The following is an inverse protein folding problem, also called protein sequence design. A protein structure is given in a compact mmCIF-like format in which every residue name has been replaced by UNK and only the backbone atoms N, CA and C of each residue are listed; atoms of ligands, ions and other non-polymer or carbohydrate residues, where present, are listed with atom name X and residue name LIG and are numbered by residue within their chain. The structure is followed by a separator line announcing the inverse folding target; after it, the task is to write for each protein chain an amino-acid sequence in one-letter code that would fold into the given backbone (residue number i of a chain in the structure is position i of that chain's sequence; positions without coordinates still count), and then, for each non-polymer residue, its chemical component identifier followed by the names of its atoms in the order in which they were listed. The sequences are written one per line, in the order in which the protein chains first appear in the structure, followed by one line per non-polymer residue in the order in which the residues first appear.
data_IF_459316144286
#
_entry.id   IF_459316144286
#
_cell.length_a   1.000
_cell.length_b   1.000
_cell.length_c   1.000
_cell.angle_alpha   90.00
_cell.angle_beta   90.00
_cell.angle_gamma   90.00
#
_symmetry.space_group_name_H-M   'P 1'
#
loop_
_entity.id
_entity.type
_entity.pdbx_description
1 polymer ?
#
# COMPACT_ATOMS: atom_id res chain seq x y z
N UNK A 1 1.25 67.73 -6.36
CA UNK A 1 1.72 67.46 -4.68
C UNK A 1 2.43 66.30 -4.50
N UNK A 2 3.70 66.60 -4.99
CA UNK A 2 5.55 66.15 -4.18
C UNK A 2 5.44 65.12 -3.44
N UNK A 3 5.76 63.57 -4.77
CA UNK A 3 6.71 62.35 -3.53
C UNK A 3 8.13 63.15 -3.39
N UNK A 4 8.52 62.05 -2.37
CA UNK A 4 10.36 62.21 -2.59
C UNK A 4 10.66 60.65 -2.32
N UNK A 5 11.80 60.71 -3.16
CA UNK A 5 12.69 59.14 -3.56
C UNK A 5 13.44 58.32 -2.04
N UNK A 6 13.77 57.34 -2.60
CA UNK A 6 14.99 56.98 -2.25
C UNK A 6 15.12 56.24 -0.92
N UNK A 7 15.53 54.94 -1.06
CA UNK A 7 17.01 54.24 -0.19
C UNK A 7 17.11 53.29 -1.13
N UNK A 8 17.86 52.64 -2.11
CA UNK A 8 18.78 51.34 -2.38
C UNK A 8 19.39 51.63 -1.66
N UNK A 9 19.53 50.26 -0.94
CA UNK A 9 21.10 49.47 -0.33
C UNK A 9 21.26 48.20 -0.96
N UNK A 10 22.62 48.73 -1.74
CA UNK A 10 23.19 47.95 -2.94
C UNK A 10 23.70 47.02 -1.18
N UNK A 11 23.92 45.88 -1.19
CA UNK A 11 24.75 45.10 -0.03
C UNK A 11 25.80 44.41 -1.24
N UNK A 12 27.02 45.35 -1.00
CA UNK A 12 28.34 44.50 -1.25
C UNK A 12 29.00 43.52 -0.70
N UNK A 13 28.64 42.22 -0.78
CA UNK A 13 29.40 40.56 -0.96
C UNK A 13 31.37 41.10 -1.20
N UNK A 14 31.66 41.21 -0.16
CA UNK A 14 33.36 40.92 -0.48
C UNK A 14 33.73 39.91 -0.58
N UNK A 15 34.16 39.59 -1.83
CA UNK A 15 34.79 38.24 -2.26
C UNK A 15 36.10 37.61 -1.15
N UNK A 16 36.29 37.93 0.35
CA UNK A 16 37.26 37.62 1.06
C UNK A 16 36.89 36.30 2.19
N UNK A 17 35.33 36.29 1.92
CA UNK A 17 34.41 35.12 2.81
C UNK A 17 34.96 33.98 2.31
N UNK A 18 35.17 33.34 1.86
CA UNK A 18 35.16 31.76 0.81
C UNK A 18 36.45 30.88 0.94
N UNK A 19 37.17 31.40 1.84
CA UNK A 19 37.81 30.65 1.70
C UNK A 19 38.43 29.69 3.39
N UNK A 20 37.68 30.01 4.27
CA UNK A 20 37.65 29.83 5.69
C UNK A 20 37.07 28.49 6.42
N UNK A 21 36.06 28.31 5.21
CA UNK A 21 34.74 27.70 5.38
C UNK A 21 35.35 25.73 5.44
N UNK A 22 36.24 25.23 4.68
CA UNK A 22 36.68 24.13 4.20
C UNK A 22 37.46 23.02 5.07
N UNK A 23 38.16 23.80 5.92
CA UNK A 23 39.05 23.26 7.02
C UNK A 23 38.25 22.38 8.28
N UNK A 24 37.06 23.08 8.87
CA UNK A 24 36.51 22.33 10.07
C UNK A 24 35.49 20.87 9.69
N UNK A 25 35.84 20.39 8.66
CA UNK A 25 34.79 18.90 8.81
C UNK A 25 35.27 17.99 8.08
N UNK A 26 36.95 18.41 8.51
CA UNK A 26 37.82 16.54 8.47
C UNK A 26 38.06 16.44 9.54
N UNK A 27 37.68 17.08 10.80
CA UNK A 27 38.30 16.50 12.44
C UNK A 27 37.43 15.87 13.68
N UNK A 28 36.00 15.55 12.81
CA UNK A 28 35.22 15.36 13.50
C UNK A 28 34.87 13.75 13.21
N UNK A 29 35.58 13.32 12.46
CA UNK A 29 35.48 11.59 12.35
C UNK A 29 36.28 10.59 12.78
N UNK A 30 36.98 11.08 13.90
CA UNK A 30 37.78 10.44 14.52
C UNK A 30 37.38 9.95 16.09
N UNK A 31 36.88 10.67 16.52
CA UNK A 31 36.17 10.15 18.70
C UNK A 31 34.49 10.19 18.41
N UNK A 32 33.89 8.70 17.66
CA UNK A 32 33.09 8.42 17.92
C UNK A 32 32.98 6.87 18.69
N UNK A 33 33.15 7.34 20.00
CA UNK A 33 32.89 5.55 20.44
C UNK A 33 31.44 4.69 19.92
N UNK A 34 31.47 3.75 19.80
CA UNK A 34 30.07 3.12 19.93
C UNK A 34 29.04 3.10 20.27
N UNK A 35 28.10 4.22 19.82
CA UNK A 35 26.60 3.86 20.29
C UNK A 35 25.73 3.40 19.22
N UNK A 36 25.45 2.04 19.34
CA UNK A 36 24.63 1.62 18.81
C UNK A 36 23.08 2.40 18.09
N UNK A 37 23.52 2.79 17.64
CA UNK A 37 22.32 3.52 16.75
C UNK A 37 21.71 2.59 15.62
N UNK A 38 20.70 1.72 16.46
CA UNK A 38 20.37 0.76 15.96
C UNK A 38 19.10 1.02 14.98
N UNK A 39 19.91 1.18 13.42
CA UNK A 39 19.26 1.33 11.84
C UNK A 39 18.70 0.00 12.31
N UNK A 40 17.71 -0.34 13.05
CA UNK A 40 16.74 -1.85 12.09
C UNK A 40 16.06 -1.58 10.97
N UNK A 41 17.03 -1.05 9.92
CA UNK A 41 16.93 -1.73 8.76
C UNK A 41 16.48 -3.06 8.70
N UNK A 42 14.83 -3.52 8.59
CA UNK A 42 14.36 -4.80 7.97
C UNK A 42 15.07 -5.86 7.55
N UNK A 43 16.06 -6.11 7.88
CA UNK A 43 16.87 -6.87 6.84
C UNK A 43 15.72 -8.22 6.09
N UNK A 44 15.91 -7.77 4.78
CA UNK A 44 14.99 -8.70 3.98
C UNK A 44 16.05 -10.05 4.34
N UNK A 45 15.15 -10.82 4.79
CA UNK A 45 15.49 -12.65 4.90
C UNK A 45 15.30 -13.33 3.52
N UNK A 46 15.89 -13.33 2.71
CA UNK A 46 15.59 -13.70 1.32
C UNK A 46 15.31 -15.55 1.27
N UNK A 47 15.19 -15.92 2.52
CA UNK A 47 15.03 -17.44 3.02
C UNK A 47 13.88 -17.31 3.27
N UNK A 48 13.07 -16.19 2.91
CA UNK A 48 11.69 -16.10 3.48
C UNK A 48 10.76 -16.32 2.45
N UNK A 49 11.31 -15.82 1.30
CA UNK A 49 11.07 -16.19 -0.14
C UNK A 49 11.27 -17.48 -0.75
N UNK A 50 10.28 -18.20 -1.36
CA UNK A 50 10.29 -19.52 -1.56
C UNK A 50 11.62 -19.33 -3.22
N UNK A 51 12.12 -20.40 -3.41
CA UNK A 51 12.96 -20.36 -3.90
C UNK A 51 12.99 -19.82 -5.93
N UNK A 52 11.19 -19.47 -6.02
CA UNK A 52 11.04 -19.13 -7.27
C UNK A 52 9.82 -18.31 -6.75
N UNK A 53 10.63 -16.61 -6.24
CA UNK A 53 9.27 -15.68 -5.87
C UNK A 53 8.86 -15.32 -7.02
N UNK A 54 7.60 -15.72 -6.94
CA UNK A 54 6.01 -15.52 -7.88
C UNK A 54 4.87 -14.30 -7.12
N UNK A 55 4.69 -13.78 -8.16
CA UNK A 55 3.64 -12.59 -7.64
C UNK A 55 2.39 -12.56 -8.26
N UNK A 56 0.69 -13.13 -7.83
CA UNK A 56 0.08 -13.29 -8.51
C UNK A 56 -0.21 -11.47 -8.38
N UNK A 57 -1.01 -11.56 -10.04
CA UNK A 57 -1.64 -9.99 -10.00
C UNK A 57 -2.60 -10.17 -10.63
N UNK A 58 -3.77 -9.61 -10.62
CA UNK A 58 -5.21 -9.39 -10.92
C UNK A 58 -5.41 -7.91 -10.69
N UNK A 59 -5.54 -7.67 -12.26
CA UNK A 59 -5.64 -6.31 -13.02
C UNK A 59 -6.69 -6.04 -14.24
N UNK A 60 -7.40 -4.38 -13.48
CA UNK A 60 -8.28 -3.76 -14.55
C UNK A 60 -7.83 -3.17 -15.12
N UNK A 61 -6.37 -2.70 -15.28
CA UNK A 61 -5.65 -1.76 -16.14
C UNK A 61 -5.94 -2.13 -17.53
N UNK A 62 -5.80 -1.32 -18.20
CA UNK A 62 -5.25 -1.77 -19.80
C UNK A 62 -3.87 -2.30 -19.89
N UNK A 63 -4.12 -3.70 -20.85
CA UNK A 63 -2.73 -3.85 -20.96
C UNK A 63 -1.95 -2.89 -22.23
N UNK A 64 -0.55 -2.92 -22.14
CA UNK A 64 0.43 -2.08 -22.56
C UNK A 64 0.77 -3.17 -23.87
N UNK A 65 0.92 -3.13 -25.08
CA UNK A 65 1.68 -4.26 -25.78
C UNK A 65 1.35 -5.51 -25.68
N UNK A 66 -0.19 -5.46 -25.23
CA UNK A 66 -0.53 -6.93 -24.93
C UNK A 66 -0.17 -7.26 -23.53
N UNK A 67 0.09 -7.08 -22.74
CA UNK A 67 1.24 -7.03 -21.72
C UNK A 67 2.46 -7.94 -21.51
N UNK A 68 3.02 -8.05 -22.54
CA UNK A 68 4.33 -8.84 -22.88
C UNK A 68 5.88 -7.83 -22.65
N UNK A 69 5.61 -6.73 -22.80
CA UNK A 69 6.56 -5.87 -22.70
C UNK A 69 5.91 -4.60 -21.67
N UNK A 70 7.45 -3.97 -21.23
CA UNK A 70 7.33 -2.90 -20.47
C UNK A 70 7.25 -1.48 -20.77
N UNK A 71 5.86 -0.79 -20.53
CA UNK A 71 4.94 -0.62 -19.60
C UNK A 71 4.49 -1.56 -19.90
N UNK A 72 3.47 -2.85 -18.90
CA UNK A 72 2.99 -4.02 -19.49
C UNK A 72 1.27 -3.54 -19.32
N UNK A 73 1.14 -2.95 -17.93
CA UNK A 73 -0.20 -2.38 -17.86
C UNK A 73 -0.31 -0.68 -17.57
N UNK A 74 -1.36 -0.13 -18.36
CA UNK A 74 -1.43 1.80 -18.56
C UNK A 74 -2.31 1.44 -17.34
N UNK A 75 -2.07 3.22 -17.52
CA UNK A 75 -3.46 3.75 -16.34
C UNK A 75 -4.84 3.91 -16.58
N UNK A 76 -5.22 3.57 -17.87
CA UNK A 76 -6.58 3.28 -18.71
C UNK A 76 -7.34 2.02 -18.13
N UNK A 77 -8.71 1.97 -17.99
CA UNK A 77 -9.57 1.06 -17.63
C UNK A 77 -9.05 0.23 -18.45
N UNK A 78 -9.28 -1.04 -18.34
CA UNK A 78 -8.96 -2.34 -19.15
C UNK A 78 -10.48 -2.87 -19.56
N UNK A 79 -10.89 -3.46 -20.47
CA UNK A 79 -12.54 -4.45 -20.91
C UNK A 79 -12.61 -5.19 -19.93
N UNK A 80 -12.09 -6.02 -18.68
CA UNK A 80 -11.92 -6.73 -18.16
C UNK A 80 -10.85 -6.84 -17.14
N UNK A 81 -10.91 -8.62 -16.48
CA UNK A 81 -9.62 -8.69 -15.61
C UNK A 81 -8.58 -9.14 -16.47
N UNK A 82 -7.21 -8.83 -15.81
CA UNK A 82 -6.14 -9.95 -16.18
C UNK A 82 -5.55 -10.34 -16.00
N UNK A 83 -5.36 -11.71 -15.31
CA UNK A 83 -4.16 -12.45 -14.41
C UNK A 83 -2.73 -12.33 -14.96
N UNK A 84 -2.28 -12.55 -14.19
CA UNK A 84 -0.80 -12.41 -14.75
C UNK A 84 -0.20 -13.06 -13.41
N UNK A 85 0.83 -13.84 -13.70
CA UNK A 85 2.23 -14.04 -12.75
C UNK A 85 3.34 -13.45 -13.10
N UNK A 86 4.02 -12.65 -12.28
CA UNK A 86 5.45 -12.07 -11.87
C UNK A 86 6.39 -12.86 -11.48
N UNK A 87 7.50 -12.80 -11.55
CA UNK A 87 8.56 -13.23 -11.36
C UNK A 87 9.07 -11.81 -10.97
N UNK A 88 9.55 -12.03 -9.53
CA UNK A 88 10.45 -11.27 -9.09
C UNK A 88 11.83 -11.43 -8.55
N UNK A 89 12.70 -10.20 -8.81
CA UNK A 89 14.07 -10.17 -8.49
C UNK A 89 14.33 -10.07 -7.07
N UNK A 90 14.88 -10.66 -6.14
CA UNK A 90 14.94 -9.64 -4.89
C UNK A 90 15.93 -8.76 -4.40
N UNK A 91 16.56 -7.43 -4.00
CA UNK A 91 17.38 -7.36 -3.79
C UNK A 91 19.10 -7.99 -3.07
N UNK A 92 19.37 -7.18 -4.12
CA UNK A 92 21.35 -8.12 -4.23
C UNK A 92 21.74 -8.20 -2.44
N UNK A 93 21.55 -9.26 -2.25
CA UNK A 93 22.13 -9.36 -0.52
C UNK A 93 24.04 -9.63 -0.26
N UNK A 94 24.38 -9.16 -1.80
CA UNK A 94 25.72 -9.26 -1.70
C UNK A 94 26.61 -8.07 -0.64
N UNK A 95 28.43 -8.68 -0.15
CA UNK A 95 28.63 -8.08 0.93
C UNK A 95 28.58 -6.34 0.49
N UNK A 96 28.72 -5.83 -0.76
CA UNK A 96 28.64 -4.49 -1.33
C UNK A 96 27.23 -4.12 -1.60
N UNK A 97 25.64 -4.84 -1.20
CA UNK A 97 24.61 -4.89 -1.35
C UNK A 97 24.24 -3.28 -0.98
N UNK A 98 23.80 -2.23 -1.89
CA UNK A 98 23.25 -1.16 -1.57
C UNK A 98 22.03 -0.77 -1.30
N UNK A 99 21.32 -2.36 -0.44
CA UNK A 99 20.04 -2.17 -0.20
C UNK A 99 20.27 -1.79 1.44
N UNK A 100 21.52 -1.86 1.68
CA UNK A 100 21.85 -1.11 3.33
C UNK A 100 21.54 0.19 3.11
N UNK A 101 21.68 1.03 1.76
CA UNK A 101 21.24 2.12 1.99
C UNK A 101 19.71 2.55 1.03
N UNK A 102 19.40 1.63 1.30
CA UNK A 102 18.30 2.17 0.15
C UNK A 102 17.81 1.70 -1.32
N UNK A 103 19.01 1.50 -1.87
CA UNK A 103 19.46 1.63 -3.30
C UNK A 103 19.25 0.08 -4.58
N UNK A 104 18.78 -0.90 -3.18
CA UNK A 104 19.12 -2.26 -3.85
C UNK A 104 17.66 -2.38 -2.95
N UNK A 105 16.09 -2.89 -4.27
CA UNK A 105 15.34 -2.75 -3.76
C UNK A 105 14.14 -4.11 -4.84
N UNK A 106 13.62 -4.45 -4.64
CA UNK A 106 12.77 -5.57 -5.40
C UNK A 106 12.48 -5.07 -6.77
N UNK A 107 12.48 -5.80 -7.41
CA UNK A 107 12.21 -6.04 -9.43
C UNK A 107 11.73 -6.81 -9.90
N UNK A 108 10.83 -6.14 -11.12
CA UNK A 108 10.27 -6.91 -11.60
C UNK A 108 10.71 -7.59 -12.98
N UNK A 109 11.22 -9.16 -12.91
CA UNK A 109 12.22 -9.86 -14.26
C UNK A 109 10.78 -10.17 -14.75
N UNK A 110 9.95 -10.37 -15.00
CA UNK A 110 8.93 -11.11 -15.95
C UNK A 110 7.42 -10.71 -15.49
N UNK A 111 6.83 -10.45 -16.78
CA UNK A 111 5.42 -10.87 -16.98
C UNK A 111 4.54 -11.97 -17.55
N UNK A 112 4.38 -12.54 -17.00
CA UNK A 112 3.62 -13.49 -18.16
C UNK A 112 1.89 -13.29 -17.48
N UNK A 113 1.42 -12.88 -18.72
CA UNK A 113 -0.27 -13.04 -18.61
C UNK A 113 -0.59 -14.25 -18.88
N UNK A 114 -1.07 -14.89 -17.24
CA UNK A 114 -1.86 -16.28 -17.37
C UNK A 114 -3.43 -16.47 -18.40
N UNK A 115 -4.30 -15.50 -18.47
CA UNK A 115 -5.44 -15.37 -18.42
C UNK A 115 -5.94 -13.95 -18.83
N UNK A 116 -6.93 -13.62 -19.60
CA UNK A 116 -8.23 -12.49 -19.39
C UNK A 116 -9.48 -13.06 -18.74
N UNK A 117 -9.23 -14.29 -18.93
CA UNK A 117 -10.73 -15.16 -17.71
C UNK A 117 -10.44 -15.09 -16.33
N UNK A 118 -11.20 -14.59 -15.64
CA UNK A 118 -11.53 -14.77 -13.80
C UNK A 118 -11.28 -16.21 -13.48
N UNK A 119 -11.82 -17.03 -14.55
CA UNK A 119 -11.86 -18.62 -14.24
C UNK A 119 -10.88 -19.23 -13.56
N UNK A 120 -10.07 -18.57 -14.63
CA UNK A 120 -8.18 -18.88 -14.51
C UNK A 120 -7.92 -18.84 -13.18
N UNK A 121 -8.01 -18.25 -12.46
CA UNK A 121 -7.62 -17.42 -10.97
C UNK A 121 -7.92 -18.33 -9.97
N UNK A 122 -8.29 -19.24 -10.17
CA UNK A 122 -8.81 -20.82 -9.62
C UNK A 122 -7.14 -21.63 -9.49
N UNK A 123 -6.96 -21.55 -11.07
CA UNK A 123 -6.00 -22.79 -11.19
C UNK A 123 -4.94 -22.31 -10.99
N UNK A 124 -4.67 -20.88 -10.57
CA UNK A 124 -3.22 -19.94 -10.62
C UNK A 124 -3.20 -19.68 -9.23
N UNK A 125 -4.41 -20.13 -7.99
CA UNK A 125 -3.97 -19.58 -6.53
C UNK A 125 -3.54 -20.18 -6.04
N UNK A 126 -3.04 -21.75 -6.52
CA UNK A 126 -2.36 -22.79 -5.30
C UNK A 126 -3.76 -23.28 -4.01
N UNK A 127 -2.63 -23.96 -3.10
CA UNK A 127 -2.64 -23.68 -1.59
C UNK A 127 -2.20 -23.13 -0.75
N UNK A 128 -3.01 -23.29 0.30
CA UNK A 128 -3.22 -22.30 1.64
C UNK A 128 -3.44 -20.70 1.54
N UNK A 129 -3.05 -20.02 2.63
CA UNK A 129 -3.90 -18.62 2.61
C UNK A 129 -3.01 -17.98 1.38
N UNK A 130 -4.37 -16.76 0.93
CA UNK A 130 -3.91 -15.65 0.29
C UNK A 130 -3.89 -14.34 0.75
N UNK A 131 -2.89 -13.84 0.73
CA UNK A 131 -2.53 -12.37 0.98
C UNK A 131 -2.98 -11.95 -0.20
N UNK A 132 -4.14 -10.80 -0.60
CA UNK A 132 -4.52 -9.44 -1.44
C UNK A 132 -4.24 -8.39 -0.63
N UNK A 133 -3.29 -7.66 -1.82
CA UNK A 133 -2.48 -5.76 -1.49
C UNK A 133 -3.39 -5.35 -2.40
N UNK A 134 -4.00 -4.40 -2.00
CA UNK A 134 -4.77 -3.35 -2.90
C UNK A 134 -4.43 -1.75 -2.55
N UNK A 135 -3.56 -1.36 -3.83
CA UNK A 135 -2.72 -0.26 -3.91
C UNK A 135 -3.71 0.93 -3.48
N UNK A 136 -2.70 2.30 -3.07
CA UNK A 136 -3.71 3.39 -3.14
C UNK A 136 -3.76 3.97 -4.28
N UNK A 137 -3.57 5.66 -3.80
CA UNK A 137 -3.54 6.69 -5.21
C UNK A 137 -2.56 6.75 -5.43
N UNK A 138 -2.15 7.58 -6.58
CA UNK A 138 -0.69 7.74 -7.43
C UNK A 138 -0.01 6.25 -7.39
N UNK A 139 -0.43 5.07 -7.31
CA UNK A 139 0.16 3.86 -8.49
C UNK A 139 0.18 3.35 -9.38
N UNK A 140 1.24 2.91 -10.20
CA UNK A 140 1.49 2.47 -11.45
C UNK A 140 1.03 1.14 -10.99
N UNK A 141 1.40 0.45 -12.32
CA UNK A 141 1.27 -1.05 -12.32
C UNK A 141 2.33 -1.84 -11.60
N UNK A 142 3.45 -1.37 -11.88
CA UNK A 142 4.88 -2.04 -11.43
C UNK A 142 4.94 -1.64 -10.09
N UNK A 143 5.06 -0.18 -9.63
CA UNK A 143 4.59 0.33 -7.94
C UNK A 143 3.71 -0.49 -7.42
N UNK A 144 2.51 -0.70 -7.48
CA UNK A 144 1.81 -1.70 -6.36
C UNK A 144 2.14 -3.10 -6.33
N UNK A 145 2.70 -3.40 -7.76
CA UNK A 145 3.60 -4.70 -7.97
C UNK A 145 4.35 -4.86 -7.01
N UNK A 146 5.59 -4.17 -6.78
CA UNK A 146 6.74 -3.62 -5.60
C UNK A 146 6.10 -4.02 -4.16
N UNK A 147 5.61 -2.37 -3.91
CA UNK A 147 4.85 -2.49 -2.81
C UNK A 147 3.70 -3.61 -1.87
N UNK A 148 3.11 -4.75 -3.03
CA UNK A 148 2.59 -6.08 -2.62
C UNK A 148 3.84 -6.97 -2.21
N UNK A 149 4.91 -7.58 -3.09
CA UNK A 149 6.05 -7.91 -2.18
C UNK A 149 6.56 -7.35 -1.47
N UNK A 150 7.24 -6.02 -1.09
CA UNK A 150 7.90 -5.44 -0.20
C UNK A 150 6.86 -5.57 1.46
N UNK A 151 5.59 -5.71 1.11
CA UNK A 151 4.42 -6.25 2.24
C UNK A 151 4.76 -7.54 3.00
N UNK A 152 4.41 -8.50 1.65
CA UNK A 152 4.52 -9.68 1.94
C UNK A 152 6.11 -10.01 2.95
N UNK A 153 7.21 -9.85 2.39
CA UNK A 153 8.43 -9.89 2.69
C UNK A 153 8.25 -9.36 4.74
N UNK A 154 8.20 -8.10 4.32
CA UNK A 154 8.00 -7.57 5.82
C UNK A 154 7.46 -8.05 6.94
N UNK A 155 6.34 -8.43 6.44
CA UNK A 155 5.50 -9.81 7.14
C UNK A 155 5.61 -10.91 7.26
N UNK A 156 6.62 -11.44 6.59
CA UNK A 156 6.66 -12.68 6.38
C UNK A 156 5.51 -13.53 6.30
N UNK A 157 4.79 -13.49 5.21
CA UNK A 157 3.67 -14.25 4.95
C UNK A 157 4.30 -15.30 3.92
N UNK A 158 3.77 -16.39 4.41
CA UNK A 158 4.40 -17.78 3.97
C UNK A 158 3.10 -18.72 3.47
N UNK A 159 2.30 -17.92 2.42
CA UNK A 159 0.92 -18.29 1.97
C UNK A 159 1.34 -17.76 0.39
N UNK A 160 0.49 -17.64 -0.49
CA UNK A 160 0.07 -16.92 -1.84
C UNK A 160 -0.04 -15.37 -1.51
N UNK A 161 0.70 -14.74 -2.51
CA UNK A 161 0.65 -12.85 -2.42
C UNK A 161 0.24 -13.13 -3.77
N UNK A 162 -1.00 -12.21 -3.61
CA UNK A 162 -1.60 -11.28 -4.95
C UNK A 162 -1.51 -10.07 -4.52
N UNK A 163 -1.52 -9.37 -6.01
CA UNK A 163 -2.23 -7.75 -5.98
C UNK A 163 -3.48 -7.66 -6.95
N UNK A 164 -4.12 -6.63 -6.10
CA UNK A 164 -4.97 -6.10 -6.70
C UNK A 164 -4.56 -4.64 -7.60
N UNK A 165 -4.34 -5.09 -8.82
CA UNK A 165 -3.83 -3.44 -9.21
C UNK A 165 -4.51 -2.60 -10.04
N UNK A 166 -5.98 -1.79 -9.55
CA UNK A 166 -6.59 -1.04 -10.21
C UNK A 166 -5.90 0.27 -11.19
N UNK A 167 -6.81 0.83 -12.02
CA UNK A 167 -6.15 1.76 -13.22
C UNK A 167 -5.91 3.32 -12.05
N UNK A 168 -4.97 3.76 -11.70
CA UNK A 168 -4.01 5.32 -11.23
C UNK A 168 -3.66 5.51 -12.17
N UNK A 169 -3.70 7.07 -12.75
CA UNK A 169 -2.84 7.60 -13.25
C UNK A 169 -1.78 8.53 -12.93
N UNK A 170 -1.29 7.96 -11.83
CA UNK A 170 0.20 8.25 -10.89
C UNK A 170 0.35 9.62 -10.81
N UNK A 171 -0.34 10.45 -11.32
CA UNK A 171 -0.36 11.81 -11.36
C UNK A 171 -0.91 12.42 -9.92
N UNK A 172 -0.42 13.52 -9.43
CA UNK A 172 -0.59 14.26 -8.23
C UNK A 172 -1.99 14.85 -8.35
N UNK A 173 -2.67 15.33 -9.74
CA UNK A 173 -3.71 15.91 -9.85
C UNK A 173 -4.85 15.13 -10.79
N UNK A 174 -4.51 13.82 -10.33
CA UNK A 174 -5.66 13.08 -11.48
C UNK A 174 -6.53 12.63 -9.72
N UNK A 175 -6.03 12.87 -8.62
CA UNK A 175 -7.23 12.10 -7.85
C UNK A 175 -8.69 11.79 -8.41
N UNK A 176 -9.32 12.71 -9.13
CA UNK A 176 -10.64 12.33 -9.13
C UNK A 176 -10.86 11.52 -9.85
N UNK A 177 -10.04 11.13 -11.05
CA UNK A 177 -9.93 10.33 -12.15
C UNK A 177 -9.78 8.49 -11.24
N UNK A 178 -8.90 9.10 -10.61
CA UNK A 178 -8.01 7.74 -9.75
C UNK A 178 -8.96 7.42 -8.73
N UNK A 179 -9.88 8.00 -8.19
CA UNK A 179 -11.29 7.66 -7.10
C UNK A 179 -12.32 7.24 -8.13
N UNK A 180 -12.59 8.02 -8.85
CA UNK A 180 -13.55 7.06 -10.40
C UNK A 180 -12.78 5.86 -10.66
N UNK A 181 -11.91 5.51 -10.92
CA UNK A 181 -11.22 3.99 -11.38
C UNK A 181 -10.97 2.98 -10.01
N UNK A 182 -11.07 3.34 -8.97
CA UNK A 182 -11.06 2.72 -8.18
C UNK A 182 -12.44 2.31 -7.95
N UNK A 183 -13.63 3.23 -7.85
CA UNK A 183 -14.97 2.69 -7.90
C UNK A 183 -15.34 2.31 -9.36
N UNK A 184 -14.91 2.21 -9.78
CA UNK A 184 -14.94 1.28 -11.44
C UNK A 184 -14.56 0.02 -10.91
N UNK A 185 -13.79 -0.35 -10.23
CA UNK A 185 -12.75 -1.39 -10.25
C UNK A 185 -13.43 -2.69 -9.36
N UNK A 186 -14.43 -1.83 -8.51
CA UNK A 186 -14.87 -2.52 -7.49
C UNK A 186 -15.65 -3.85 -7.97
N UNK A 187 -16.32 -4.21 -8.81
CA UNK A 187 -17.30 -5.04 -8.97
C UNK A 187 -16.36 -6.46 -10.22
N UNK A 188 -14.88 -5.49 -10.28
CA UNK A 188 -13.52 -6.90 -10.57
C UNK A 188 -13.46 -7.29 -9.34
N UNK A 189 -12.95 -6.36 -8.50
CA UNK A 189 -12.40 -6.59 -7.15
C UNK A 189 -13.19 -7.80 -6.59
N UNK A 190 -14.78 -7.48 -6.45
CA UNK A 190 -15.57 -8.76 -5.53
C UNK A 190 -15.54 -9.95 -6.58
N UNK A 191 -15.49 -10.24 -7.88
CA UNK A 191 -15.21 -11.34 -8.94
C UNK A 191 -14.09 -11.93 -8.21
N UNK A 192 -12.84 -11.16 -7.91
CA UNK A 192 -11.28 -11.61 -7.85
C UNK A 192 -11.71 -12.53 -6.36
N UNK A 193 -12.33 -11.67 -5.39
CA UNK A 193 -12.68 -12.08 -4.26
C UNK A 193 -13.46 -13.69 -4.56
N UNK A 194 -14.70 -13.50 -5.05
CA UNK A 194 -15.44 -14.48 -4.94
C UNK A 194 -14.68 -16.19 -5.60
N UNK A 195 -13.87 -15.42 -6.81
CA UNK A 195 -13.03 -16.85 -7.71
C UNK A 195 -12.00 -16.80 -6.80
N UNK A 196 -11.22 -16.77 -5.62
CA UNK A 196 -9.97 -16.78 -4.64
C UNK A 196 -10.83 -17.60 -3.67
N UNK A 197 -11.99 -17.36 -3.46
CA UNK A 197 -13.06 -17.97 -2.31
C UNK A 197 -13.51 -19.65 -2.70
N UNK A 198 -13.74 -19.36 -4.27
CA UNK A 198 -14.26 -20.59 -4.94
C UNK A 198 -13.12 -21.84 -5.00
N UNK A 199 -11.72 -21.07 -5.25
CA UNK A 199 -10.82 -21.99 -5.42
C UNK A 199 -10.10 -23.46 -4.05
N UNK A 200 -10.72 -24.38 -4.56
CA UNK A 200 -10.11 -25.77 -3.57
C UNK A 200 -9.09 -25.48 -2.61
N UNK A 201 -7.68 -25.30 -3.11
CA UNK A 201 -6.93 -24.77 -2.44
C UNK A 201 -6.48 -23.50 -1.57
N UNK A 202 -7.23 -22.81 -1.92
CA UNK A 202 -7.20 -21.28 -0.99
C UNK A 202 -8.17 -21.53 0.83
N UNK A 203 -7.32 -21.39 1.59
CA UNK A 203 -7.73 -21.31 2.57
C UNK A 203 -8.73 -20.50 3.32
N UNK A 204 -7.60 -19.03 3.23
CA UNK A 204 -8.22 -18.13 3.98
C UNK A 204 -7.49 -16.88 3.45
N UNK A 205 -8.37 -16.02 3.06
CA UNK A 205 -8.18 -14.46 2.14
C UNK A 205 -7.76 -13.90 2.72
N UNK A 206 -7.10 -13.29 3.11
CA UNK A 206 -6.34 -11.69 4.04
C UNK A 206 -6.13 -10.50 3.00
N UNK A 207 -6.66 -9.74 3.59
CA UNK A 207 -6.53 -8.57 2.42
C UNK A 207 -5.91 -7.46 3.10
N UNK A 208 -4.88 -6.69 2.59
CA UNK A 208 -4.84 -5.27 3.17
C UNK A 208 -4.45 -4.26 1.78
N UNK A 209 -5.57 -3.40 2.42
CA UNK A 209 -5.83 -2.09 1.78
C UNK A 209 -4.85 -0.78 1.94
N UNK A 210 -4.74 -0.08 0.88
CA UNK A 210 -3.92 1.10 1.31
C UNK A 210 -4.77 2.32 0.89
N UNK A 211 -4.79 3.57 1.66
CA UNK A 211 -5.66 4.68 1.26
C UNK A 211 -7.05 4.60 0.36
N UNK A 212 -6.87 4.97 -0.98
CA UNK A 212 -7.87 4.97 -1.46
C UNK A 212 -8.88 3.66 -1.96
N UNK A 213 -7.71 2.49 -2.23
CA UNK A 213 -7.72 0.75 -2.07
C UNK A 213 -8.65 0.79 -1.23
N UNK A 214 -8.92 1.12 0.11
CA UNK A 214 -9.80 0.85 1.45
C UNK A 214 -11.01 0.81 0.63
N UNK A 215 -11.46 2.42 0.47
CA UNK A 215 -12.66 2.48 0.08
C UNK A 215 -13.23 1.32 -1.27
N UNK A 216 -12.28 1.47 -2.41
CA UNK A 216 -12.46 0.21 -3.29
C UNK A 216 -12.69 -1.55 -2.75
N UNK A 217 -12.10 -1.57 -1.91
CA UNK A 217 -12.03 -3.26 -1.11
C UNK A 217 -13.28 -2.98 0.18
N UNK A 218 -13.70 -2.21 0.71
CA UNK A 218 -14.78 -1.91 1.46
C UNK A 218 -16.20 -2.32 0.18
N UNK A 219 -16.19 -1.78 -0.63
CA UNK A 219 -17.25 -1.87 -0.97
C UNK A 219 -17.66 -2.94 -2.09
N UNK A 220 -16.59 -3.40 -2.46
CA UNK A 220 -16.25 -4.89 -2.79
C UNK A 220 -16.42 -6.04 -1.94
N UNK A 221 -16.11 -6.10 -0.46
CA UNK A 221 -16.97 -6.71 0.42
C UNK A 221 -17.97 -7.04 0.82
N UNK A 222 -18.76 -5.46 0.55
CA UNK A 222 -20.26 -4.91 0.99
C UNK A 222 -21.10 -5.84 -0.30
N UNK A 223 -20.73 -5.96 -1.56
CA UNK A 223 -21.13 -6.72 -2.81
C UNK A 223 -21.03 -8.02 -2.58
N UNK A 224 -20.10 -8.68 -2.27
CA UNK A 224 -19.53 -9.91 -1.59
C UNK A 224 -20.55 -10.74 -0.83
N UNK A 225 -20.78 -9.47 0.54
CA UNK A 225 -21.42 -9.96 1.71
C UNK A 225 -23.02 -10.67 1.36
N UNK A 226 -23.54 -9.05 0.49
CA UNK A 226 -24.95 -9.01 -0.10
C UNK A 226 -25.13 -10.38 -0.77
N UNK A 227 -24.27 -10.56 -2.01
CA UNK A 227 -24.39 -11.93 -2.63
C UNK A 227 -24.16 -13.08 -1.55
N UNK A 228 -23.33 -13.47 -0.62
CA UNK A 228 -22.65 -14.38 -0.08
C UNK A 228 -23.39 -14.95 1.43
N UNK A 229 -23.74 -13.88 2.00
CA UNK A 229 -24.38 -13.54 3.26
C UNK A 229 -22.68 -14.12 4.14
N UNK A 230 -22.92 -14.45 5.47
CA UNK A 230 -22.59 -15.09 6.28
C UNK A 230 -21.49 -15.90 6.02
N UNK A 231 -21.67 -16.91 4.55
CA UNK A 231 -20.65 -18.21 4.49
C UNK A 231 -19.27 -17.63 4.00
N UNK A 232 -19.39 -16.16 4.04
CA UNK A 232 -17.94 -15.87 3.32
C UNK A 232 -17.12 -14.87 4.65
N UNK A 233 -17.85 -15.19 5.82
CA UNK A 233 -16.74 -14.75 6.85
C UNK A 233 -15.68 -15.81 7.06
N UNK A 234 -16.33 -16.92 7.03
CA UNK A 234 -15.45 -18.28 7.48
C UNK A 234 -13.96 -18.23 6.39
N UNK A 235 -14.02 -17.75 5.00
CA UNK A 235 -12.86 -17.83 3.96
C UNK A 235 -12.41 -16.36 4.17
N UNK A 236 -12.73 -15.44 4.59
CA UNK A 236 -12.63 -13.87 4.83
C UNK A 236 -11.31 -14.51 6.12
N UNK A 237 -10.28 -14.02 6.28
CA UNK A 237 -9.17 -13.95 7.34
C UNK A 237 -9.35 -12.55 8.07
N UNK A 238 -7.96 -11.55 8.17
CA UNK A 238 -7.72 -10.47 8.19
C UNK A 238 -7.94 -9.31 7.22
N UNK A 239 -8.33 -8.35 7.63
CA UNK A 239 -8.98 -7.34 6.74
C UNK A 239 -7.97 -6.30 7.46
N UNK A 240 -7.20 -6.01 6.96
CA UNK A 240 -6.19 -4.64 7.29
C UNK A 240 -6.76 -3.19 6.17
N UNK A 241 -7.22 -1.96 6.49
CA UNK A 241 -7.02 -0.93 6.36
C UNK A 241 -6.02 0.01 6.88
N UNK A 242 -5.21 -0.15 5.96
CA UNK A 242 -3.99 1.00 6.12
C UNK A 242 -4.38 2.64 5.71
N UNK A 243 -3.82 3.34 6.57
CA UNK A 243 -4.40 4.71 6.25
C UNK A 243 -6.17 5.22 5.41
N UNK A 244 -6.76 4.59 5.61
CA UNK A 244 -8.11 4.85 4.90
C UNK A 244 -8.64 6.24 4.31
N UNK A 245 -8.52 6.27 3.24
CA UNK A 245 -9.28 7.14 2.50
C UNK A 245 -10.56 6.80 1.68
N UNK A 246 -11.23 7.01 3.25
CA UNK A 246 -13.22 6.94 3.06
C UNK A 246 -13.62 7.97 3.77
N UNK A 247 -14.54 8.50 3.54
CA UNK A 247 -15.62 9.51 4.68
C UNK A 247 -15.93 8.76 5.51
N UNK A 248 -15.80 9.40 6.58
CA UNK A 248 -16.04 8.33 7.96
C UNK A 248 -17.69 8.19 7.97
N UNK A 249 -18.65 8.80 7.49
CA UNK A 249 -20.06 8.40 7.47
C UNK A 249 -20.12 7.45 6.04
N UNK A 250 -19.80 7.67 5.29
CA UNK A 250 -19.66 6.50 4.39
C UNK A 250 -19.17 5.14 4.87
N UNK A 251 -17.86 5.17 5.59
CA UNK A 251 -17.45 3.99 6.57
C UNK A 251 -18.26 3.54 7.06
N UNK A 252 -18.88 4.39 8.32
CA UNK A 252 -20.22 3.76 8.82
C UNK A 252 -21.35 3.25 8.56
N UNK A 253 -21.92 3.28 7.34
CA UNK A 253 -22.96 3.30 6.25
C UNK A 253 -22.62 1.91 6.02
N UNK A 254 -21.51 1.53 5.58
CA UNK A 254 -20.94 0.29 4.62
C UNK A 254 -20.62 -0.82 5.89
N UNK A 255 -20.23 -0.48 6.74
CA UNK A 255 -19.83 -1.83 7.62
C UNK A 255 -21.07 -1.89 8.70
N UNK A 256 -21.63 -1.15 8.76
CA UNK A 256 -23.26 -1.50 9.06
C UNK A 256 -23.71 -2.89 8.39
N UNK A 257 -23.29 -2.62 6.87
CA UNK A 257 -24.45 -4.06 5.96
C UNK A 257 -23.24 -5.05 5.55
N UNK A 258 -22.35 -5.06 6.44
CA UNK A 258 -21.12 -6.44 6.30
C UNK A 258 -21.54 -7.45 7.33
N UNK A 259 -21.96 -7.41 8.08
CA UNK A 259 -22.72 -8.37 9.03
C UNK A 259 -20.92 -8.72 10.13
N UNK A 260 -20.74 -9.76 10.35
CA UNK A 260 -19.93 -10.35 11.29
C UNK A 260 -18.41 -10.18 10.64
N UNK A 261 -18.35 -10.10 9.57
CA UNK A 261 -17.20 -9.49 8.21
C UNK A 261 -16.69 -8.31 9.01
N UNK A 262 -17.21 -7.28 9.79
CA UNK A 262 -16.93 -6.12 10.32
C UNK A 262 -16.05 -6.36 11.37
N UNK A 263 -16.29 -7.72 11.87
CA UNK A 263 -15.28 -8.29 13.47
C UNK A 263 -14.10 -8.50 12.45
N UNK A 264 -13.79 -8.34 11.68
CA UNK A 264 -12.39 -9.01 10.73
C UNK A 264 -12.02 -7.87 10.03
N UNK A 265 -11.98 -6.53 10.34
CA UNK A 265 -11.29 -5.18 10.05
C UNK A 265 -10.57 -4.80 11.36
N UNK A 266 -9.38 -4.82 10.45
CA UNK A 266 -8.67 -3.53 11.57
C UNK A 266 -8.33 -2.38 10.48
N UNK A 267 -8.29 -1.37 10.89
CA UNK A 267 -7.89 0.14 11.08
C UNK A 267 -6.78 0.67 11.38
N UNK A 268 -5.65 0.88 10.75
CA UNK A 268 -4.69 1.34 11.05
C UNK A 268 -4.75 3.28 10.28
N UNK A 269 -5.09 3.90 11.46
CA UNK A 269 -4.89 5.23 11.69
C UNK A 269 -3.97 6.20 11.86
N UNK A 270 -3.30 7.24 11.06
CA UNK A 270 -2.18 7.88 11.92
C UNK A 270 -2.77 10.00 11.51
N UNK A 271 -3.25 9.94 12.79
CA UNK A 271 -4.46 11.26 12.75
C UNK A 271 -3.33 13.04 12.18
N UNK A 272 -1.31 12.66 12.16
CA UNK A 272 -0.69 13.32 11.65
C UNK A 272 -0.44 13.37 10.07
N UNK A 273 -1.31 12.24 9.63
CA UNK A 273 -1.33 11.57 8.15
C UNK A 273 -1.28 12.98 6.88
N UNK A 274 -0.36 13.82 6.06
CA UNK A 274 -0.80 14.86 5.54
C UNK A 274 -1.08 14.76 4.19
N UNK A 275 -1.44 13.79 4.02
CA UNK A 275 -1.73 13.31 2.49
C UNK A 275 -3.27 13.34 2.59
N UNK A 276 -3.53 12.51 4.18
CA UNK A 276 -5.38 12.68 4.38
C UNK A 276 -5.73 13.75 4.42
N UNK A 277 -4.99 14.70 5.33
CA UNK A 277 -5.46 16.16 5.29
C UNK A 277 -5.39 16.59 3.56
N UNK A 278 -4.65 16.43 2.57
CA UNK A 278 -4.68 17.07 1.70
C UNK A 278 -6.12 16.22 0.93
N UNK A 279 -6.39 14.99 0.89
CA UNK A 279 -7.33 14.54 0.97
C UNK A 279 -8.58 14.77 0.72
N UNK A 280 -8.75 15.29 2.08
CA UNK A 280 -9.78 16.11 3.15
C UNK A 280 -10.25 17.04 2.29
N UNK A 281 -9.01 18.17 2.02
CA UNK A 281 -9.35 19.22 1.24
C UNK A 281 -9.99 19.40 0.03
N UNK A 282 -9.58 17.99 -0.61
CA UNK A 282 -10.02 17.82 -2.06
C UNK A 282 -11.66 17.80 -2.09
N UNK A 283 -11.49 16.87 -0.97
CA UNK A 283 -13.21 16.21 -0.92
C UNK A 283 -13.95 17.34 0.16
N UNK A 284 -13.62 18.81 -0.12
CA UNK A 284 -14.44 19.29 0.64
C UNK A 284 -14.39 19.49 1.85
N UNK A 285 -13.61 19.46 3.10
CA UNK A 285 -13.25 19.11 4.16
C UNK A 285 -14.09 17.65 5.19
N UNK A 286 -13.97 16.52 4.41
CA UNK A 286 -14.77 15.85 5.12
C UNK A 286 -13.56 15.02 5.66
N UNK A 287 -14.04 14.61 7.16
CA UNK A 287 -13.19 13.45 7.82
C UNK A 287 -12.94 12.21 7.02
N UNK A 288 -11.60 11.79 7.22
CA UNK A 288 -11.49 10.63 6.60
C UNK A 288 -11.02 9.78 7.43
N UNK A 289 -11.30 8.72 7.79
CA UNK A 289 -11.38 7.02 8.75
C UNK A 289 -9.97 6.80 8.97
N UNK A 290 -8.94 7.44 8.21
CA UNK A 290 -7.22 7.29 8.20
C UNK A 290 -6.75 8.65 9.61
N UNK A 291 -7.38 9.71 9.17
CA UNK A 291 -7.23 10.79 10.26
C UNK A 291 -8.14 10.68 11.11
N UNK A 292 -9.46 10.24 11.33
CA UNK A 292 -10.39 10.02 12.61
C UNK A 292 -9.97 9.82 13.94
N UNK A 293 -10.25 10.25 14.93
CA UNK A 293 -10.36 9.67 16.75
C UNK A 293 -10.43 8.19 16.53
N UNK A 294 -10.02 7.21 16.96
CA UNK A 294 -9.72 5.94 17.24
C UNK A 294 -11.50 5.41 17.92
N UNK A 295 -11.71 6.02 19.05
CA UNK A 295 -13.24 6.05 19.64
C UNK A 295 -14.12 6.26 18.70
N UNK A 296 -14.27 6.89 18.09
CA UNK A 296 -14.79 7.00 17.33
C UNK A 296 -15.44 6.19 15.75
N UNK A 297 -14.15 5.17 15.91
CA UNK A 297 -14.16 4.43 14.31
C UNK A 297 -14.62 2.74 15.28
N UNK A 298 -14.16 2.57 16.58
CA UNK A 298 -14.60 1.54 17.22
C UNK A 298 -15.86 1.20 17.73
N UNK A 299 -16.42 2.82 18.25
CA UNK A 299 -17.90 2.31 18.10
C UNK A 299 -18.48 1.31 17.00
N UNK A 300 -18.03 1.75 15.86
CA UNK A 300 -18.42 0.75 14.74
C UNK A 300 -18.26 -0.69 14.55
N UNK A 301 -17.61 -1.72 15.83
CA UNK A 301 -17.09 -2.82 15.63
C UNK A 301 -15.91 -2.83 15.11
N UNK A 302 -14.87 -2.37 14.50
CA UNK A 302 -14.17 -3.11 13.90
C UNK A 302 -12.53 -2.14 15.39
N UNK A 303 -11.48 -3.29 14.89
CA UNK A 303 -10.43 -3.05 15.45
C UNK A 303 -9.53 -1.63 14.68
N UNK A 304 -9.13 -1.01 15.77
CA UNK A 304 -8.08 0.46 15.32
C UNK A 304 -7.20 0.40 16.57
N UNK A 305 -6.17 0.82 15.52
CA UNK A 305 -4.53 0.79 16.04
C UNK A 305 -3.99 1.84 15.39
N UNK A 306 -3.83 2.87 15.99
CA UNK A 306 -3.57 4.50 16.40
C UNK A 306 -2.18 3.95 16.04
N UNK A 307 -1.40 4.68 14.70
CA UNK A 307 -0.31 4.82 14.35
C UNK A 307 0.44 6.49 14.35
N UNK A 308 0.28 7.34 14.89
CA UNK A 308 0.62 8.30 15.01
C UNK A 308 1.79 8.67 15.69
N UNK A 309 2.15 8.04 16.27
CA UNK A 309 3.47 7.87 16.99
C UNK A 309 4.39 7.13 16.44
N UNK A 310 4.44 6.28 15.22
CA UNK A 310 4.94 5.42 14.77
C UNK A 310 6.02 6.08 13.75
N UNK A 311 5.67 7.51 13.49
CA UNK A 311 6.35 7.96 12.37
C UNK A 311 7.23 9.15 12.46
N UNK A 312 8.78 9.11 11.57
CA UNK A 312 9.44 10.54 11.74
C UNK A 312 9.89 10.70 10.17
N UNK A 313 8.45 10.75 10.05
CA UNK A 313 8.48 11.11 8.56
C UNK A 313 7.41 12.59 8.15
N UNK A 314 8.14 13.17 6.68
CA UNK A 314 7.61 14.24 6.48
C UNK A 314 5.81 13.87 5.91
N UNK A 315 5.93 12.90 5.61
CA UNK A 315 4.46 11.79 4.84
C UNK A 315 4.26 10.75 5.74
N UNK A 316 3.53 10.48 6.81
CA UNK A 316 3.12 9.20 7.18
C UNK A 316 1.94 8.07 6.76
N UNK A 317 2.00 8.47 5.39
CA UNK A 317 1.21 7.51 4.83
C UNK A 317 1.79 6.40 4.60
N UNK A 318 2.38 5.78 3.92
CA UNK A 318 3.13 4.43 3.62
C UNK A 318 3.68 3.64 5.31
N UNK A 319 3.74 4.23 6.34
CA UNK A 319 4.15 3.54 7.13
C UNK A 319 3.86 1.86 7.23
N UNK A 320 2.99 1.35 6.73
CA UNK A 320 2.26 0.00 6.39
C UNK A 320 3.85 -0.84 5.46
N UNK A 321 4.87 0.06 5.04
CA UNK A 321 5.89 -0.40 4.22
C UNK A 321 7.13 -0.14 5.08
N UNK A 322 7.09 0.76 5.96
CA UNK A 322 8.46 1.40 6.26
C UNK A 322 8.37 1.32 7.78
N UNK A 323 7.06 1.09 8.56
CA UNK A 323 7.35 0.73 9.66
C UNK A 323 7.15 -0.52 10.79
N UNK A 324 8.19 -1.29 11.57
CA UNK A 324 8.03 -2.49 11.80
C UNK A 324 7.13 -2.73 12.55
N UNK A 325 6.51 -1.35 13.49
CA UNK A 325 5.77 -2.06 14.63
C UNK A 325 4.28 -1.76 14.12
N UNK A 326 4.34 -1.38 12.56
CA UNK A 326 2.55 -1.17 11.57
C UNK A 326 2.88 -2.71 11.36
N UNK A 327 4.12 -2.88 11.05
CA UNK A 327 4.58 -4.20 9.89
C UNK A 327 3.60 -5.30 10.62
N UNK A 328 4.54 -5.73 12.44
CA UNK A 328 3.80 -6.57 12.98
C UNK A 328 2.77 -6.20 13.86
N UNK A 329 1.81 -5.30 13.50
CA UNK A 329 0.44 -5.66 13.97
C UNK A 329 -0.23 -6.13 12.79
N UNK A 330 0.02 -5.65 11.39
CA UNK A 330 -0.37 -6.52 10.23
C UNK A 330 -0.54 -7.88 10.44
N UNK A 331 0.97 -8.43 10.55
CA UNK A 331 0.94 -10.05 10.78
C UNK A 331 0.23 -10.44 12.07
N UNK A 332 0.13 -10.14 13.36
CA UNK A 332 -0.79 -10.18 14.00
C UNK A 332 -2.15 -10.19 13.90
N UNK A 333 -2.75 -9.44 13.29
CA UNK A 333 -3.82 -9.24 12.48
C UNK A 333 -4.15 -10.39 11.88
N UNK A 334 -3.09 -11.43 10.66
CA UNK A 334 -3.46 -12.26 10.26
C UNK A 334 -3.04 -13.16 10.72
N UNK A 335 -2.36 -13.45 11.40
CA UNK A 335 -1.76 -15.13 12.78
C UNK A 335 -3.23 -15.62 13.47
N UNK A 336 -3.85 -14.27 14.16
CA UNK A 336 -4.85 -13.84 14.57
C UNK A 336 -6.07 -14.98 14.45
N UNK A 337 -6.34 -15.13 12.84
CA UNK A 337 -7.51 -15.63 12.33
C UNK A 337 -6.95 -17.29 11.80
N UNK A 338 -5.71 -17.60 12.21
CA UNK A 338 -5.37 -19.07 12.33
C UNK A 338 -5.57 -20.01 12.83
N UNK A 339 -6.28 -19.47 14.06
CA UNK A 339 -7.10 -20.41 15.46
C UNK A 339 -8.38 -21.17 14.60
#
# INVERSE_FOLDING_TARGET
MIIPHSLQHEVLLSRRGLLGGLSSLATVLALGGCTNLGATGARFDASSISADPTLLVTTTRKPVNGGRAKPWFGPERGSGITVARLKLVPPDDGRFSLAAVGLGDWRIGEVEPVSKEIGDLVAVTGSGDVLIYVHGFKQTFETSALDAARLSDAIRFHGRTMVFSWPSKAGLFDYAYDRDSAMWSRDGFERVLSSTIGAPGAERIHIVAHSMGTMLTLESLRQLYAHLGDSVTGRIGAVVFAAPDIDIDVFSSSITRIGELAGKITVITATDDRALALSARLAGGMTRVGAAEKATIERLGVRVIDASDAGWGIINHDLFLSNADVQRVIRRSIEATAV
#
